data_IF_470723353294
#
_entry.id   IF_470723353294
#
_cell.length_a   1.000
_cell.length_b   1.000
_cell.length_c   1.000
_cell.angle_alpha   90.00
_cell.angle_beta   90.00
_cell.angle_gamma   90.00
#
_symmetry.space_group_name_H-M   'P 1'
#
loop_
_entity.id
_entity.type
_entity.pdbx_description
1 polymer ?
#
# COMPACT_ATOMS: atom_id res chain seq x y z
N UNK A 1 3.31 16.19 5.94
CA UNK A 1 3.40 14.96 5.70
C UNK A 1 2.78 13.93 4.42
N UNK A 2 1.11 14.66 5.32
CA UNK A 2 0.19 13.85 3.84
C UNK A 2 0.05 14.72 3.06
N UNK A 3 -0.19 16.08 3.40
CA UNK A 3 -0.46 17.16 2.04
C UNK A 3 1.15 17.09 1.16
N UNK A 4 2.12 16.46 1.55
CA UNK A 4 3.12 16.66 0.69
C UNK A 4 3.27 15.25 -0.18
N UNK A 5 2.78 13.81 0.40
CA UNK A 5 2.26 12.86 -0.17
C UNK A 5 1.38 13.12 -1.53
N UNK A 6 0.86 14.06 -1.24
CA UNK A 6 -0.66 14.55 -2.39
C UNK A 6 -1.59 13.12 -2.14
N UNK A 7 -2.20 13.46 -1.17
CA UNK A 7 -3.72 11.90 -0.75
C UNK A 7 -4.18 12.34 -2.10
N UNK A 8 -4.77 13.35 -2.60
CA UNK A 8 -5.63 13.42 -3.90
C UNK A 8 -5.14 13.27 -5.20
N UNK A 9 -4.31 12.13 -5.16
CA UNK A 9 -3.27 11.49 -6.58
C UNK A 9 -3.23 9.87 -5.83
N UNK A 10 -3.52 9.61 -4.58
CA UNK A 10 -3.96 8.36 -4.05
C UNK A 10 -5.05 7.46 -5.05
N UNK A 11 -4.67 6.24 -5.69
CA UNK A 11 -6.09 5.43 -6.71
C UNK A 11 -6.03 4.03 -6.44
N UNK A 12 -5.10 3.74 -5.64
CA UNK A 12 -5.14 2.46 -5.16
C UNK A 12 -6.51 2.16 -3.64
N UNK A 13 -6.84 1.14 -3.66
CA UNK A 13 -8.28 0.61 -2.77
C UNK A 13 -7.75 -0.65 -2.52
N UNK A 14 -8.14 -0.82 -1.30
CA UNK A 14 -7.99 -2.16 -0.29
C UNK A 14 -6.54 -1.99 0.46
N UNK A 15 -5.98 -3.53 -0.03
CA UNK A 15 -4.50 -3.24 0.76
C UNK A 15 -3.56 -2.71 -0.23
N UNK A 16 -3.54 -2.74 -1.61
CA UNK A 16 -2.80 -1.64 -2.46
C UNK A 16 -2.38 0.08 -1.67
N UNK A 17 -3.97 0.44 -1.40
CA UNK A 17 -3.55 1.41 -0.55
C UNK A 17 -2.23 1.76 0.39
N UNK A 18 -2.44 0.57 1.21
CA UNK A 18 -1.15 0.91 2.13
C UNK A 18 -0.02 0.51 1.51
N UNK A 19 0.48 0.02 0.24
CA UNK A 19 1.43 -0.21 -0.50
C UNK A 19 1.72 1.35 -1.13
N UNK A 20 0.68 2.04 -1.79
CA UNK A 20 1.05 3.33 -2.22
C UNK A 20 1.45 4.03 -1.73
N UNK A 21 0.85 4.56 0.16
CA UNK A 21 1.07 5.17 1.20
C UNK A 21 2.71 5.16 1.61
N UNK A 22 3.19 3.97 1.37
CA UNK A 22 4.19 3.68 2.02
C UNK A 22 5.17 3.71 1.06
N UNK A 23 5.22 3.69 -0.60
CA UNK A 23 5.94 3.99 -1.78
C UNK A 23 6.39 5.25 -1.71
N UNK A 24 4.87 6.28 -1.84
CA UNK A 24 4.67 7.44 -1.55
C UNK A 24 5.59 8.05 -0.93
N UNK A 25 5.69 7.93 0.36
CA UNK A 25 6.29 8.31 1.08
C UNK A 25 7.56 8.27 1.46
N UNK A 26 8.14 6.62 1.13
CA UNK A 26 9.43 6.54 0.73
C UNK A 26 10.22 7.62 -0.26
N UNK A 27 9.43 7.75 -1.37
CA UNK A 27 10.08 8.64 -2.39
C UNK A 27 10.17 9.99 -2.33
N UNK A 28 9.19 10.43 -1.37
CA UNK A 28 9.40 12.16 -0.42
C UNK A 28 10.37 12.18 0.29
N UNK A 29 11.08 10.99 0.70
CA UNK A 29 12.69 11.13 1.35
C UNK A 29 12.00 10.79 3.35
N UNK A 30 10.56 10.63 3.34
CA UNK A 30 10.19 10.55 4.56
C UNK A 30 11.12 8.85 5.48
N UNK A 31 11.08 9.16 6.71
CA UNK A 31 11.23 7.95 7.51
C UNK A 31 10.29 7.15 7.64
N UNK A 32 10.18 5.73 6.60
CA UNK A 32 9.30 4.39 6.96
C UNK A 32 10.18 3.97 7.87
N UNK A 33 9.26 3.25 8.78
CA UNK A 33 9.63 2.20 9.96
C UNK A 33 8.35 1.05 10.20
N UNK A 34 8.85 0.23 10.70
CA UNK A 34 7.93 -1.07 10.76
C UNK A 34 7.34 -1.21 12.26
N UNK A 35 6.20 -1.14 12.46
CA UNK A 35 5.58 -1.12 13.92
C UNK A 35 4.52 -2.72 13.98
N UNK A 36 5.36 -3.43 14.83
CA UNK A 36 4.02 -4.79 14.86
C UNK A 36 2.80 -4.75 15.53
N UNK A 37 2.00 -4.79 14.85
CA UNK A 37 0.66 -4.85 15.31
C UNK A 37 0.13 -6.76 15.52
N UNK A 38 -0.39 -6.58 16.75
CA UNK A 38 -1.42 -7.58 17.68
C UNK A 38 -2.46 -7.85 17.14
N UNK A 39 -3.16 -8.49 16.65
CA UNK A 39 -4.45 -8.49 15.93
C UNK A 39 -5.28 -10.01 16.66
N UNK A 40 -5.95 -9.40 18.02
CA UNK A 40 -6.52 -9.64 19.19
C UNK A 40 -7.94 -10.94 18.57
N UNK A 41 -7.94 -10.80 17.73
CA UNK A 41 -9.29 -11.01 16.77
C UNK A 41 -9.06 -11.84 15.50
N UNK A 42 -8.36 -13.51 15.49
CA UNK A 42 -7.94 -14.15 14.58
C UNK A 42 -9.11 -15.45 14.58
N UNK A 43 -10.39 -15.37 14.73
CA UNK A 43 -11.21 -16.10 14.92
C UNK A 43 -12.29 -16.31 13.45
N UNK A 44 -11.47 -16.48 12.22
CA UNK A 44 -12.62 -17.29 10.95
C UNK A 44 -11.49 -17.22 10.09
N UNK A 45 -11.73 -19.17 9.58
CA UNK A 45 -10.41 -20.00 9.49
C UNK A 45 -10.67 -19.58 7.62
N UNK A 46 -10.52 -18.43 7.08
CA UNK A 46 -10.46 -18.06 5.38
C UNK A 46 -9.28 -16.45 5.39
N UNK A 47 -9.07 -16.68 4.38
CA UNK A 47 -8.20 -15.67 4.22
C UNK A 47 -8.90 -14.50 3.71
N UNK A 48 -8.68 -13.20 4.55
CA UNK A 48 -9.51 -12.17 4.18
C UNK A 48 -9.23 -11.41 2.40
N UNK A 49 -7.59 -12.11 2.36
CA UNK A 49 -7.50 -11.85 1.11
C UNK A 49 -7.44 -12.83 -0.32
N UNK A 50 -7.92 -12.15 -1.03
CA UNK A 50 -8.04 -13.76 -2.67
C UNK A 50 -6.78 -13.01 -3.63
N UNK A 51 -7.08 -14.54 -4.03
CA UNK A 51 -5.70 -14.15 -5.17
C UNK A 51 -5.58 -13.41 -6.47
N UNK A 52 -6.79 -12.75 -6.86
CA UNK A 52 -7.42 -12.03 -7.30
C UNK A 52 -6.56 -10.55 -6.93
N UNK A 53 -6.83 -10.57 -5.55
CA UNK A 53 -6.24 -8.98 -4.74
C UNK A 53 -4.98 -9.14 -4.86
N UNK A 54 -4.47 -9.99 -4.70
CA UNK A 54 -2.62 -10.27 -4.37
C UNK A 54 -2.39 -9.72 -5.95
N UNK A 55 -2.69 -10.64 -6.89
CA UNK A 55 -2.40 -9.72 -8.55
C UNK A 55 -2.57 -8.60 -8.93
N UNK A 56 -3.63 -8.04 -8.55
CA UNK A 56 -3.94 -6.57 -8.95
C UNK A 56 -3.13 -5.60 -7.71
N UNK A 57 -3.04 -6.39 -6.82
CA UNK A 57 -1.89 -4.94 -5.97
C UNK A 57 -0.60 -5.40 -6.66
N UNK A 58 -0.19 -6.45 -6.61
CA UNK A 58 1.20 -6.26 -7.24
C UNK A 58 1.27 -6.00 -8.91
N UNK A 59 0.56 -5.99 -9.58
CA UNK A 59 0.51 -5.21 -10.67
C UNK A 59 0.47 -3.49 -10.36
N UNK A 60 -0.18 -3.10 -9.33
CA UNK A 60 -0.57 -1.67 -9.29
C UNK A 60 0.91 -1.00 -8.51
N UNK A 61 1.65 -1.81 -8.34
CA UNK A 61 3.31 -1.25 -7.68
C UNK A 61 3.88 -1.40 -8.80
N UNK A 62 3.77 -2.14 -9.86
CA UNK A 62 4.88 -2.06 -11.53
C UNK A 62 4.53 -0.98 -11.87
N UNK A 63 2.43 -0.29 -11.86
CA UNK A 63 2.33 0.72 -12.81
C UNK A 63 2.91 1.77 -12.20
N UNK A 64 2.68 1.65 -10.70
CA UNK A 64 3.49 3.14 -10.29
C UNK A 64 4.67 3.09 -10.29
N UNK A 65 5.61 1.90 -10.21
CA UNK A 65 7.08 2.51 -10.54
C UNK A 65 7.40 2.96 -11.98
N UNK A 66 6.34 2.63 -13.02
CA UNK A 66 6.58 2.76 -14.17
C UNK A 66 5.64 4.62 -14.29
N UNK A 67 4.96 5.11 -13.23
CA UNK A 67 4.25 6.13 -13.41
C UNK A 67 5.60 7.48 -13.22
N UNK A 68 6.12 7.20 -11.65
CA UNK A 68 7.18 7.56 -10.89
C UNK A 68 8.62 7.55 -11.21
N UNK A 69 8.70 6.65 -12.41
CA UNK A 69 10.61 6.15 -12.98
C UNK A 69 10.70 6.79 -14.23
N UNK A 70 10.06 8.03 -14.27
CA UNK A 70 10.36 8.73 -15.87
C UNK A 70 11.18 10.43 -15.17
#
# INVERSE_FOLDING_TARGET
>A
MLEAIGLERVISDGYSFQIEMVYLSALQGFKVTEVPILFEDRLAGASKVTRGEIVTDFLSVIKMRLRHGG
#
